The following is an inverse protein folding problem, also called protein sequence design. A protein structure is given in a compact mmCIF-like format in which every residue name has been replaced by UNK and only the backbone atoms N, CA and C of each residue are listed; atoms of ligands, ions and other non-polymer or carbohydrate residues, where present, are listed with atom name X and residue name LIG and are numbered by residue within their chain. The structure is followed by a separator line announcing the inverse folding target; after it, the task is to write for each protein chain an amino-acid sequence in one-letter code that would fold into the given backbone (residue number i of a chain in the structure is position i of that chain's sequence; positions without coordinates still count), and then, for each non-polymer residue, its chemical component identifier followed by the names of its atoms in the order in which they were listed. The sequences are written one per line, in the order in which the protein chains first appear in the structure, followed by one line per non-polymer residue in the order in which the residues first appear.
data_IF_997846495538
#
_entry.id   IF_997846495538
#
_cell.length_a   1.000
_cell.length_b   1.000
_cell.length_c   1.000
_cell.angle_alpha   90.00
_cell.angle_beta   90.00
_cell.angle_gamma   90.00
#
_symmetry.space_group_name_H-M   'P 1'
#
loop_
_entity.id
_entity.type
_entity.pdbx_description
1 polymer ?
#
# COMPACT_ATOMS: atom_id res chain seq x y z
N UNK A 1 4.42 19.56 -24.33
CA UNK A 1 4.30 20.87 -24.54
C UNK A 1 5.64 20.99 -22.88
N UNK A 2 6.39 21.48 -22.69
CA UNK A 2 7.56 21.97 -21.75
C UNK A 2 7.03 23.17 -21.01
N UNK A 3 6.23 23.34 -19.84
CA UNK A 3 5.87 24.46 -19.20
C UNK A 3 7.23 25.00 -18.37
N UNK A 4 8.47 25.34 -19.14
CA UNK A 4 9.56 26.37 -18.05
C UNK A 4 9.13 27.36 -17.05
N UNK A 5 8.85 27.19 -16.07
CA UNK A 5 8.25 28.12 -15.10
C UNK A 5 9.77 29.09 -14.85
N UNK A 6 10.06 30.24 -15.12
CA UNK A 6 11.28 30.96 -14.97
C UNK A 6 11.15 31.28 -13.58
N UNK A 7 11.30 30.91 -12.06
CA UNK A 7 11.83 31.65 -10.82
C UNK A 7 12.50 32.56 -10.55
N UNK A 8 11.94 33.94 -10.30
CA UNK A 8 12.85 34.73 -10.16
C UNK A 8 12.53 35.51 -9.10
N UNK A 9 13.29 34.59 -8.42
CA UNK A 9 13.57 35.12 -6.71
C UNK A 9 15.24 33.74 -6.39
N UNK A 10 15.36 34.12 -4.89
CA UNK A 10 16.50 33.64 -4.71
C UNK A 10 17.26 32.30 -4.52
N UNK A 11 16.32 31.55 -5.05
CA UNK A 11 15.83 29.68 -4.96
C UNK A 11 16.17 29.09 -6.45
N UNK A 12 17.43 28.67 -6.43
CA UNK A 12 17.36 27.31 -7.99
C UNK A 12 16.64 26.48 -7.96
N UNK A 13 15.47 26.53 -8.78
CA UNK A 13 14.61 25.31 -9.15
C UNK A 13 15.10 24.58 -9.80
N UNK A 14 15.19 23.06 -9.73
CA UNK A 14 15.60 22.41 -10.84
C UNK A 14 14.34 21.49 -11.19
N UNK A 15 13.68 21.02 -11.97
CA UNK A 15 12.26 20.29 -12.67
C UNK A 15 13.27 19.11 -12.24
N UNK A 16 12.49 18.26 -11.68
CA UNK A 16 12.81 17.21 -11.81
C UNK A 16 11.63 15.67 -12.32
N UNK A 17 11.71 15.08 -13.68
CA UNK A 17 10.21 14.42 -13.74
C UNK A 17 10.75 12.83 -13.89
N UNK A 18 9.60 12.28 -13.01
CA UNK A 18 9.50 11.15 -12.81
C UNK A 18 8.86 10.48 -14.11
N UNK A 19 9.37 9.46 -14.29
CA UNK A 19 9.23 9.07 -15.90
C UNK A 19 7.92 7.91 -16.12
N UNK A 20 6.93 8.16 -17.07
CA UNK A 20 5.89 7.39 -16.97
C UNK A 20 5.65 6.39 -18.03
N UNK A 21 5.49 5.09 -17.90
CA UNK A 21 6.05 3.72 -18.86
C UNK A 21 4.75 3.98 -19.66
N UNK A 22 4.53 3.17 -20.56
CA UNK A 22 3.47 2.73 -21.44
C UNK A 22 2.66 1.66 -21.06
N UNK A 23 2.81 1.08 -19.64
CA UNK A 23 1.89 0.35 -19.82
C UNK A 23 0.31 0.59 -18.45
N UNK A 24 -0.72 0.55 -18.56
CA UNK A 24 -1.77 1.46 -17.92
C UNK A 24 -2.16 0.17 -16.81
N UNK A 25 -2.93 0.38 -15.79
CA UNK A 25 -3.71 -0.10 -14.92
C UNK A 25 -5.16 0.20 -15.01
N UNK A 26 -5.96 -0.44 -15.43
CA UNK A 26 -7.59 0.65 -15.36
C UNK A 26 -7.53 1.91 -15.63
N UNK A 27 -7.60 3.22 -15.02
CA UNK A 27 -8.01 4.58 -15.45
C UNK A 27 -6.03 5.36 -15.18
N UNK A 28 -4.88 3.89 -14.45
CA UNK A 28 -3.72 4.91 -14.52
C UNK A 28 -2.54 4.54 -15.22
N UNK A 29 -2.27 5.74 -15.83
CA UNK A 29 -0.66 5.06 -16.70
C UNK A 29 0.15 5.03 -15.20
N UNK A 30 1.03 3.71 -15.61
CA UNK A 30 2.08 3.20 -14.61
C UNK A 30 3.46 4.14 -14.36
N UNK A 31 4.13 4.62 -13.70
CA UNK A 31 5.45 5.17 -13.79
C UNK A 31 6.56 3.83 -13.77
N UNK A 32 7.55 4.16 -14.81
CA UNK A 32 8.63 3.73 -15.27
C UNK A 32 8.76 2.31 -14.08
N UNK A 33 9.32 2.91 -12.79
CA UNK A 33 9.82 1.39 -11.71
C UNK A 33 8.89 1.26 -11.38
N UNK A 34 7.42 1.16 -11.37
CA UNK A 34 6.34 0.40 -10.99
C UNK A 34 6.01 -0.75 -11.87
N UNK A 35 6.22 -0.07 -12.53
CA UNK A 35 5.97 -1.23 -14.01
C UNK A 35 7.03 -2.49 -13.87
N UNK A 36 8.18 -1.59 -13.92
CA UNK A 36 9.08 -2.88 -13.21
C UNK A 36 9.64 -3.45 -12.66
N UNK A 37 8.98 -2.97 -10.65
CA UNK A 37 8.37 -3.91 -9.82
C UNK A 37 7.27 -4.58 -10.18
N UNK A 38 6.53 -4.39 -10.48
CA UNK A 38 5.15 -5.24 -11.53
C UNK A 38 5.73 -6.72 -12.15
N UNK A 39 6.75 -6.50 -13.01
CA UNK A 39 7.15 -7.57 -14.07
C UNK A 39 8.62 -8.22 -13.33
N UNK A 40 9.03 -7.60 -11.68
CA UNK A 40 10.34 -8.27 -11.66
C UNK A 40 9.30 -10.12 -10.72
N UNK A 41 10.86 -10.82 -10.77
CA UNK A 41 10.53 -11.87 -10.44
C UNK A 41 11.20 -12.05 -9.41
N UNK A 42 12.05 -11.33 -8.57
CA UNK A 42 12.14 -11.18 -7.05
C UNK A 42 11.47 -11.61 -6.12
N UNK A 43 11.64 -12.23 -4.87
CA UNK A 43 10.88 -12.47 -3.59
C UNK A 43 10.83 -11.04 -3.11
N UNK A 44 12.00 -10.69 -3.12
CA UNK A 44 12.31 -9.27 -2.27
C UNK A 44 13.02 -7.96 -3.06
N UNK A 45 11.95 -6.84 -3.09
CA UNK A 45 12.76 -5.68 -3.86
C UNK A 45 12.69 -4.97 -2.68
N UNK A 46 13.85 -3.79 -3.05
CA UNK A 46 13.76 -2.61 -2.20
C UNK A 46 13.80 -1.65 -3.33
N UNK A 47 12.97 -0.74 -2.74
CA UNK A 47 12.45 0.67 -3.77
C UNK A 47 13.17 1.31 -3.17
N UNK A 48 14.03 2.31 -3.96
CA UNK A 48 14.21 3.49 -3.33
C UNK A 48 13.80 4.91 -4.37
N UNK A 49 12.95 5.75 -3.66
CA UNK A 49 12.42 6.63 -4.37
C UNK A 49 11.94 7.93 -3.40
N UNK A 50 11.71 8.79 -4.04
CA UNK A 50 11.44 10.09 -3.42
C UNK A 50 9.67 9.87 -3.06
N UNK A 51 9.22 10.78 -1.71
CA UNK A 51 8.18 11.02 -1.04
C UNK A 51 7.44 11.67 -2.34
N UNK A 52 5.70 11.00 -2.24
CA UNK A 52 5.11 11.31 -3.12
C UNK A 52 5.06 10.58 -4.89
N UNK A 53 6.13 9.89 -5.03
CA UNK A 53 6.39 9.32 -6.19
C UNK A 53 5.50 7.84 -6.64
N UNK A 54 4.69 7.92 -5.47
CA UNK A 54 3.79 6.37 -6.27
C UNK A 54 4.35 5.10 -5.17
N UNK A 55 4.88 5.18 -4.63
CA UNK A 55 5.83 3.59 -3.95
C UNK A 55 5.16 2.63 -3.58
N UNK A 56 3.83 3.36 -2.82
CA UNK A 56 2.28 2.98 -1.85
C UNK A 56 1.67 2.14 -3.35
N UNK A 57 1.43 2.86 -4.32
CA UNK A 57 0.75 2.31 -5.35
C UNK A 57 1.24 0.99 -5.66
N UNK A 58 2.81 0.93 -6.34
CA UNK A 58 3.75 0.17 -6.36
C UNK A 58 3.49 -1.42 -5.69
N UNK A 59 3.64 -0.93 -4.51
CA UNK A 59 4.00 -2.62 -3.32
C UNK A 59 2.24 -2.43 -3.03
N UNK A 60 1.64 -2.26 -3.39
CA UNK A 60 -0.40 -2.96 -3.70
C UNK A 60 -0.53 -3.45 -4.68
N UNK A 61 0.15 -2.90 -5.94
CA UNK A 61 -0.30 -3.75 -7.57
C UNK A 61 0.65 -4.75 -7.24
N UNK A 62 1.98 -5.12 -6.51
CA UNK A 62 2.67 -6.33 -6.39
C UNK A 62 1.84 -7.32 -5.79
N UNK A 63 1.44 -7.06 -3.97
CA UNK A 63 0.81 -7.74 -3.40
C UNK A 63 -0.50 -8.12 -3.85
N UNK A 64 -1.04 -7.50 -4.66
CA UNK A 64 -2.39 -8.12 -5.66
C UNK A 64 -2.27 -9.08 -6.47
N UNK A 65 -0.95 -8.72 -7.23
CA UNK A 65 -0.53 -9.49 -8.38
C UNK A 65 -0.06 -10.80 -7.99
N UNK A 66 0.41 -10.81 -6.56
CA UNK A 66 1.36 -12.11 -6.50
C UNK A 66 1.35 -12.74 -5.17
N UNK A 67 0.62 -12.28 -4.27
CA UNK A 67 0.20 -12.39 -2.80
C UNK A 67 -0.91 -13.01 -2.24
N UNK A 68 -1.50 -12.58 -2.84
CA UNK A 68 -3.63 -13.16 -2.31
C UNK A 68 -3.77 -12.07 -1.06
N UNK A 69 -2.57 -12.34 -0.21
CA UNK A 69 -2.36 -11.23 0.91
C UNK A 69 -1.56 -10.50 1.38
N UNK A 70 -1.81 -9.63 1.81
CA UNK A 70 -0.42 -8.85 1.84
C UNK A 70 -0.42 -7.55 3.24
N UNK A 71 0.01 -7.48 4.00
CA UNK A 71 0.39 -6.69 5.20
C UNK A 71 1.74 -5.50 4.70
N UNK A 72 0.78 -4.06 5.08
CA UNK A 72 1.64 -3.52 5.33
C UNK A 72 1.92 -2.61 6.40
N UNK A 73 2.98 -1.86 6.95
CA UNK A 73 3.21 -1.76 7.92
C UNK A 73 3.91 -0.43 8.22
N UNK A 74 3.20 0.30 8.59
CA UNK A 74 3.66 2.01 9.18
C UNK A 74 3.97 2.15 10.50
N UNK A 75 5.02 3.15 10.39
CA UNK A 75 5.46 3.81 11.66
C UNK A 75 4.29 4.48 12.63
N UNK A 76 3.49 4.82 12.19
CA UNK A 76 2.12 5.75 12.91
C UNK A 76 0.85 5.69 12.60
N UNK A 77 0.08 5.19 13.46
CA UNK A 77 -1.23 5.08 13.13
C UNK A 77 -1.96 6.07 12.91
N UNK A 78 -1.63 7.84 12.42
CA UNK A 78 -2.40 8.52 11.85
C UNK A 78 -2.08 8.14 10.49
N UNK A 79 -0.27 7.68 10.24
CA UNK A 79 0.00 7.52 9.32
C UNK A 79 -0.99 6.35 8.26
N UNK A 80 -1.27 5.50 9.12
CA UNK A 80 -1.59 4.19 8.40
C UNK A 80 -2.48 4.32 8.09
N UNK A 81 -4.05 5.07 8.50
CA UNK A 81 -5.52 5.36 8.49
C UNK A 81 -5.24 5.79 6.88
N UNK A 82 -4.65 7.47 6.97
CA UNK A 82 -4.07 8.18 5.76
C UNK A 82 -4.10 7.47 4.59
N UNK A 83 -2.55 6.48 4.76
CA UNK A 83 -2.19 5.60 3.71
C UNK A 83 -3.27 4.43 3.52
N UNK A 84 -3.92 4.09 4.23
CA UNK A 84 -5.23 2.90 3.97
C UNK A 84 -6.34 3.78 2.99
N UNK A 85 -6.32 4.57 3.14
CA UNK A 85 -7.53 5.50 2.33
C UNK A 85 -7.29 5.97 1.17
N UNK A 86 -5.64 6.64 1.08
CA UNK A 86 -5.09 6.73 -0.09
C UNK A 86 -5.32 5.34 -1.21
N UNK A 87 -4.64 4.41 -0.60
CA UNK A 87 -4.34 3.10 -1.17
C UNK A 87 -5.39 2.54 -1.73
N UNK A 88 -6.50 2.45 -1.08
CA UNK A 88 -7.65 1.96 -1.71
C UNK A 88 -8.66 3.14 -2.61
N UNK A 89 -8.38 4.26 -3.03
CA UNK A 89 -8.26 5.55 -3.82
C UNK A 89 -7.57 5.12 -5.15
N UNK A 90 -6.42 4.38 -4.94
CA UNK A 90 -5.43 4.30 -5.55
C UNK A 90 -5.62 3.04 -6.75
N UNK A 91 -6.32 1.89 -5.71
CA UNK A 91 -6.54 0.58 -5.94
C UNK A 91 -8.38 0.51 -6.76
N UNK A 92 -8.87 1.75 -6.47
CA UNK A 92 -10.05 1.76 -6.57
C UNK A 92 -9.87 1.98 -8.21
N UNK A 93 -8.95 3.63 -8.82
CA UNK A 93 -8.73 3.49 -9.77
C UNK A 93 -7.87 2.77 -10.68
N UNK A 94 -7.31 1.77 -10.21
CA UNK A 94 -6.53 0.87 -11.02
C UNK A 94 -7.82 -0.53 -11.55
N UNK A 95 -8.96 -0.42 -11.15
CA UNK A 95 -10.51 -1.20 -11.54
C UNK A 95 -10.24 -2.55 -9.92
N UNK A 96 -9.87 -2.17 -8.81
CA UNK A 96 -9.43 -3.05 -7.49
C UNK A 96 -10.04 -2.49 -6.62
N UNK A 97 -11.57 -3.48 -6.19
CA UNK A 97 -12.07 -3.14 -5.10
C UNK A 97 -11.08 -3.66 -3.78
N UNK A 98 -11.08 -2.53 -2.96
CA UNK A 98 -10.16 -2.47 -1.60
C UNK A 98 -11.31 -1.97 -0.84
N UNK A 99 -11.74 -2.88 0.56
CA UNK A 99 -11.97 -3.09 2.23
C UNK A 99 -10.87 -2.69 3.10
N UNK A 100 -11.47 -1.67 3.77
CA UNK A 100 -10.07 -0.77 5.08
C UNK A 100 -10.56 -1.53 6.10
N UNK A 101 -10.34 -3.01 6.96
CA UNK A 101 -10.47 -3.69 7.92
C UNK A 101 -9.77 -2.95 8.92
N UNK A 102 -10.92 -3.08 10.16
CA UNK A 102 -10.37 -2.89 11.46
C UNK A 102 -10.29 -4.08 12.28
N UNK A 103 -9.16 -4.40 12.44
CA UNK A 103 -8.71 -5.57 13.40
C UNK A 103 -9.22 -6.30 14.33
N UNK A 104 -10.34 -4.89 14.74
CA UNK A 104 -10.79 -5.21 15.87
C UNK A 104 -12.27 -5.65 15.54
N UNK A 105 -12.77 -5.36 14.98
CA UNK A 105 -14.11 -5.72 14.23
C UNK A 105 -14.07 -6.59 12.54
N UNK A 106 -13.99 -7.93 12.33
CA UNK A 106 -13.39 -8.40 11.24
C UNK A 106 -14.84 -8.92 10.50
N UNK A 107 -15.31 -7.84 10.32
CA UNK A 107 -16.48 -8.06 9.14
C UNK A 107 -15.79 -7.52 7.85
N UNK A 108 -16.15 -8.49 6.81
CA UNK A 108 -15.27 -8.33 5.62
C UNK A 108 -16.79 -8.54 4.15
N UNK A 109 -16.63 -7.90 3.37
CA UNK A 109 -17.40 -7.90 2.62
C UNK A 109 -16.43 -7.74 1.26
N UNK A 110 -16.24 -9.33 1.29
CA UNK A 110 -15.39 -10.26 0.44
C UNK A 110 -14.91 -9.26 -1.13
N UNK A 111 -13.74 -8.29 -0.79
CA UNK A 111 -13.08 -7.34 -0.89
C UNK A 111 -12.18 -8.13 -2.16
N UNK A 112 -11.55 -7.58 -3.34
CA UNK A 112 -10.52 -8.48 -4.25
C UNK A 112 -9.24 -7.77 -3.27
N UNK A 113 -8.95 -7.08 -2.60
CA UNK A 113 -7.79 -6.51 -1.49
C UNK A 113 -8.75 -6.35 0.00
N UNK A 114 -7.98 -6.72 1.17
CA UNK A 114 -8.39 -6.22 2.10
C UNK A 114 -6.99 -6.05 2.64
N UNK A 115 -7.08 -4.52 3.39
CA UNK A 115 -6.24 -3.81 3.97
C UNK A 115 -6.63 -3.60 5.32
N UNK A 116 -5.81 -4.78 6.12
CA UNK A 116 -5.98 -4.57 7.55
C UNK A 116 -5.17 -3.27 8.19
N UNK A 117 -5.87 -2.74 8.96
CA UNK A 117 -5.03 -1.21 9.79
C UNK A 117 -4.58 -1.98 10.87
N UNK A 118 -3.37 -1.78 10.82
CA UNK A 118 -2.25 -2.43 12.09
C UNK A 118 -1.43 -1.37 13.08
N UNK A 119 -1.61 -1.41 13.84
CA UNK A 119 -0.81 -0.70 14.98
C UNK A 119 -0.41 -1.57 16.11
N UNK A 120 0.44 -1.00 17.12
CA UNK A 120 0.88 -1.46 18.35
C UNK A 120 -0.43 -1.58 19.27
N UNK A 121 -1.32 -0.82 19.19
CA UNK A 121 -2.50 -0.98 20.18
C UNK A 121 -3.65 -1.45 19.91
N UNK A 122 -3.97 -1.40 18.14
CA UNK A 122 -4.57 -2.47 18.05
C UNK A 122 -4.18 -4.12 17.97
N UNK A 123 -2.94 -4.13 17.63
CA UNK A 123 -2.44 -5.79 18.27
C UNK A 123 -2.12 -6.17 19.73
N UNK A 124 -2.00 -5.00 20.82
CA UNK A 124 -2.32 -5.43 21.81
C UNK A 124 -3.82 -5.83 22.20
N UNK A 125 -4.83 -4.63 22.17
CA UNK A 125 -5.93 -5.08 21.99
C UNK A 125 -6.67 -6.44 21.25
N UNK A 126 -5.78 -6.81 20.18
CA UNK A 126 -6.29 -8.01 19.48
C UNK A 126 -5.37 -9.20 20.16
N UNK A 127 -3.97 -8.97 20.11
CA UNK A 127 -3.77 -10.36 21.53
C UNK A 127 -4.46 -10.64 22.65
N UNK A 128 -5.05 -9.45 23.18
CA UNK A 128 -5.61 -9.82 24.77
C UNK A 128 -7.13 -10.34 24.23
N UNK A 129 -7.68 -9.76 23.27
CA UNK A 129 -8.95 -10.79 22.71
C UNK A 129 -8.76 -12.43 22.35
N UNK A 130 -7.52 -12.47 21.99
CA UNK A 130 -6.94 -13.69 21.46
C UNK A 130 -6.89 -14.60 22.23
N UNK A 131 -6.28 -14.25 23.42
CA UNK A 131 -5.50 -14.94 24.69
C UNK A 131 -4.18 -15.41 24.14
N UNK A 132 -3.47 -14.44 23.15
CA UNK A 132 -2.31 -15.01 22.94
C UNK A 132 -1.03 -13.66 23.59
N UNK A 133 0.06 -13.81 23.77
CA UNK A 133 1.20 -13.51 24.41
C UNK A 133 2.08 -12.58 23.63
N UNK A 134 1.83 -12.60 22.78
CA UNK A 134 2.80 -11.96 21.33
C UNK A 134 2.14 -11.05 20.12
N UNK A 135 2.81 -10.03 19.81
CA UNK A 135 2.13 -9.64 18.14
C UNK A 135 2.41 -10.47 17.34
N UNK A 136 3.01 -11.66 17.51
CA UNK A 136 3.13 -12.46 16.11
C UNK A 136 2.43 -13.52 16.34
N UNK A 137 1.92 -13.64 17.36
CA UNK A 137 0.67 -14.72 17.73
C UNK A 137 -0.74 -14.21 17.10
N UNK A 138 -0.98 -12.78 17.49
CA UNK A 138 -2.32 -12.20 17.36
C UNK A 138 -2.05 -11.96 15.58
N UNK A 139 -0.77 -11.74 14.78
CA UNK A 139 -1.04 -11.54 13.55
C UNK A 139 -1.26 -12.65 12.70
N UNK A 140 -0.70 -13.61 13.40
CA UNK A 140 -0.94 -15.00 12.61
C UNK A 140 -2.56 -15.61 12.96
N UNK A 141 -3.06 -15.70 14.01
CA UNK A 141 -4.09 -15.83 14.24
C UNK A 141 -5.35 -14.89 13.42
N UNK A 142 -5.38 -13.96 13.40
CA UNK A 142 -5.55 -13.03 12.61
C UNK A 142 -5.51 -13.38 11.03
N UNK A 143 -4.45 -13.72 10.70
CA UNK A 143 -4.22 -14.41 9.11
C UNK A 143 -5.16 -15.71 8.68
N UNK A 144 -5.17 -17.01 9.76
CA UNK A 144 -5.75 -17.55 10.01
C UNK A 144 -7.55 -17.34 9.51
N UNK A 145 -7.79 -16.03 10.36
CA UNK A 145 -9.59 -16.11 10.52
C UNK A 145 -9.94 -15.39 8.54
N UNK A 146 -9.04 -14.40 8.37
CA UNK A 146 -9.46 -14.06 7.22
C UNK A 146 -8.76 -14.52 6.17
N UNK A 147 -8.22 -15.60 5.94
CA UNK A 147 -7.86 -16.30 5.03
C UNK A 147 -7.92 -18.07 5.58
N UNK A 148 -9.49 -18.59 5.81
CA UNK A 148 -9.46 -20.02 5.43
C UNK A 148 -8.49 -20.79 4.61
N UNK A 149 -7.51 -21.61 4.38
CA UNK A 149 -7.11 -22.29 3.87
C UNK A 149 -7.76 -22.72 2.63
#
# INVERSE_FOLDING_TARGET
MKFGIKASGPFNIREVTIPYSDKWRGGIRLLKYQKEIIEEEEKLLLVNAPTGSGKTLASALVAYDRCGVSAFIYPTNSLALDQAKSMAKDLSKCGISAEILDPRRPEVRSPEVLLVQISSLSLDQLASSLGVRTHGEALQKLRTQLLPA
#
